data_IF_235651701276
#
_entry.id   IF_235651701276
#
_cell.length_a   1.000
_cell.length_b   1.000
_cell.length_c   1.000
_cell.angle_alpha   90.00
_cell.angle_beta   90.00
_cell.angle_gamma   90.00
#
_symmetry.space_group_name_H-M   'P 1'
#
loop_
_entity.id
_entity.type
_entity.pdbx_description
1 polymer ?
#
# COMPACT_ATOMS: atom_id res chain seq x y z
N UNK A 1 -2.87 -17.19 -38.24
CA UNK A 1 -1.94 -15.59 -37.79
C UNK A 1 -3.42 -14.72 -38.30
N UNK A 2 -4.12 -14.68 -39.75
CA UNK A 2 -5.30 -13.83 -39.80
C UNK A 2 -6.40 -13.54 -38.90
N UNK A 3 -6.52 -14.36 -38.02
CA UNK A 3 -7.78 -13.89 -36.98
C UNK A 3 -6.99 -12.75 -35.61
N UNK A 4 -5.83 -13.02 -35.62
CA UNK A 4 -5.18 -12.27 -34.93
C UNK A 4 -4.75 -10.73 -35.31
N UNK A 5 -4.63 -10.64 -36.53
CA UNK A 5 -4.42 -9.50 -37.19
C UNK A 5 -5.87 -8.79 -36.91
N UNK A 6 -7.16 -9.51 -37.62
CA UNK A 6 -8.28 -9.06 -37.16
C UNK A 6 -8.43 -8.39 -35.86
N UNK A 7 -8.48 -9.39 -34.67
CA UNK A 7 -8.55 -8.72 -33.27
C UNK A 7 -7.42 -7.34 -33.13
N UNK A 8 -6.39 -7.46 -33.69
CA UNK A 8 -5.65 -6.47 -32.74
C UNK A 8 -6.00 -4.84 -33.65
N UNK A 9 -6.35 -5.13 -35.35
CA UNK A 9 -6.97 -4.20 -35.91
C UNK A 9 -8.46 -3.58 -35.46
N UNK A 10 -9.51 -4.45 -34.75
CA UNK A 10 -10.27 -4.08 -34.27
C UNK A 10 -10.33 -3.66 -32.88
N UNK A 11 -9.43 -3.56 -31.84
CA UNK A 11 -9.13 -3.63 -30.76
C UNK A 11 -8.27 -2.04 -30.49
N UNK A 12 -7.26 -1.87 -31.47
CA UNK A 12 -7.29 -0.97 -32.16
C UNK A 12 -7.75 0.12 -33.29
N UNK A 13 -9.13 0.17 -33.13
CA UNK A 13 -9.55 0.90 -34.04
C UNK A 13 -9.20 2.32 -33.32
N UNK A 14 -9.10 3.40 -34.25
CA UNK A 14 -9.39 4.51 -34.49
C UNK A 14 -10.32 5.30 -34.09
N UNK A 15 -11.74 4.76 -34.31
CA UNK A 15 -13.33 5.27 -33.89
C UNK A 15 -13.29 4.91 -32.57
N UNK A 16 -12.83 3.92 -31.75
CA UNK A 16 -12.81 3.25 -30.67
C UNK A 16 -11.66 4.25 -29.36
N UNK A 17 -10.52 4.35 -29.73
CA UNK A 17 -9.50 4.77 -29.44
C UNK A 17 -8.92 6.31 -28.84
N UNK A 18 -9.75 6.80 -30.29
CA UNK A 18 -9.48 8.69 -30.99
C UNK A 18 -10.87 9.38 -31.01
N UNK A 19 -10.43 10.58 -30.66
CA UNK A 19 -11.53 11.61 -31.28
C UNK A 19 -11.67 11.42 -32.86
N UNK A 20 -13.46 12.04 -33.33
CA UNK A 20 -13.59 11.77 -34.33
C UNK A 20 -12.74 12.33 -35.32
N UNK A 21 -12.31 11.91 -36.76
CA UNK A 21 -11.61 12.46 -37.55
C UNK A 21 -9.86 12.99 -37.01
N UNK A 22 -9.95 11.41 -36.06
CA UNK A 22 -8.28 11.42 -35.95
C UNK A 22 -8.28 10.42 -36.06
N UNK A 23 -6.75 10.48 -36.55
CA UNK A 23 -5.99 8.94 -37.00
C UNK A 23 -4.59 8.83 -35.96
N UNK A 24 -4.35 6.99 -35.85
CA UNK A 24 -3.06 6.71 -35.36
C UNK A 24 -1.90 7.61 -36.34
N UNK A 25 -1.98 7.65 -37.27
CA UNK A 25 -1.01 8.39 -38.03
C UNK A 25 -0.76 9.85 -37.73
N UNK A 26 -2.01 10.70 -37.48
CA UNK A 26 -1.78 12.23 -36.69
C UNK A 26 -1.10 12.11 -35.54
N UNK A 27 -1.23 11.43 -34.61
CA UNK A 27 -0.21 11.65 -33.66
C UNK A 27 0.67 10.87 -33.29
N UNK A 28 1.02 10.01 -34.78
CA UNK A 28 2.59 9.49 -34.56
C UNK A 28 3.65 10.74 -34.12
N UNK A 29 4.35 9.43 -33.67
CA UNK A 29 6.24 11.01 -33.35
C UNK A 29 6.29 11.45 -35.12
N UNK A 30 6.76 12.71 -34.71
CA UNK A 30 7.45 13.78 -36.26
C UNK A 30 5.51 13.71 -37.69
N UNK A 31 4.54 13.43 -36.83
CA UNK A 31 3.68 13.50 -37.67
C UNK A 31 3.25 15.54 -37.97
N UNK A 32 3.76 15.96 -36.50
CA UNK A 32 3.45 17.82 -36.96
C UNK A 32 4.90 18.10 -36.48
N UNK A 33 5.17 18.87 -36.94
CA UNK A 33 7.18 19.57 -36.86
C UNK A 33 6.89 20.26 -35.57
N UNK A 34 5.83 20.89 -35.10
CA UNK A 34 6.55 21.62 -33.85
C UNK A 34 5.50 20.51 -32.18
N UNK A 35 5.08 19.37 -32.30
CA UNK A 35 4.71 18.45 -32.14
C UNK A 35 5.11 17.17 -31.17
N UNK A 36 5.52 17.00 -30.56
CA UNK A 36 6.22 15.91 -29.80
C UNK A 36 5.65 14.97 -29.73
N UNK A 37 4.91 13.96 -30.03
CA UNK A 37 3.72 12.78 -29.61
C UNK A 37 4.34 11.94 -28.97
N UNK A 38 3.92 10.93 -28.66
CA UNK A 38 3.90 9.61 -27.29
C UNK A 38 3.92 8.94 -28.57
N UNK A 39 5.61 8.06 -28.00
CA UNK A 39 5.53 7.32 -29.20
C UNK A 39 5.39 5.94 -28.27
N UNK A 40 4.36 4.92 -28.78
CA UNK A 40 3.85 3.56 -28.13
C UNK A 40 5.18 2.43 -28.00
N UNK A 41 6.28 2.74 -28.63
CA UNK A 41 7.13 1.89 -28.57
C UNK A 41 7.97 2.34 -27.46
N UNK A 42 7.54 3.31 -26.76
CA UNK A 42 8.21 3.68 -25.35
C UNK A 42 7.70 2.86 -24.29
N UNK A 43 6.61 1.94 -24.48
CA UNK A 43 6.05 1.45 -23.57
C UNK A 43 7.47 0.52 -22.94
N UNK A 44 8.19 -0.02 -24.23
CA UNK A 44 9.57 -1.12 -24.16
C UNK A 44 10.05 -1.01 -22.99
N UNK A 45 10.50 0.19 -22.88
CA UNK A 45 11.77 1.01 -21.81
C UNK A 45 11.39 1.18 -20.43
N UNK A 46 10.54 0.89 -19.88
CA UNK A 46 10.10 0.74 -18.59
C UNK A 46 9.96 -0.58 -18.03
N UNK A 47 10.28 -1.74 -18.73
CA UNK A 47 10.45 -2.91 -18.90
C UNK A 47 12.14 -3.17 -18.30
N UNK A 48 13.06 -2.89 -19.04
CA UNK A 48 14.32 -3.10 -18.70
C UNK A 48 14.92 -1.85 -17.39
N UNK A 49 14.34 -0.76 -17.49
CA UNK A 49 14.40 0.57 -16.18
C UNK A 49 13.21 -0.55 -15.01
N UNK A 50 12.74 -1.56 -15.05
CA UNK A 50 12.24 -1.82 -13.70
C UNK A 50 12.98 -3.51 -13.21
N UNK A 51 13.85 -3.87 -14.10
CA UNK A 51 14.66 -5.12 -13.31
C UNK A 51 16.15 -3.83 -12.85
N UNK A 52 16.13 -2.36 -13.52
CA UNK A 52 17.45 -1.17 -12.79
C UNK A 52 17.17 -1.55 -11.30
N UNK A 53 15.67 -1.00 -11.32
CA UNK A 53 15.13 -0.33 -10.33
C UNK A 53 15.06 -1.86 -9.13
N UNK A 54 14.72 -2.84 -9.46
CA UNK A 54 14.98 -3.99 -8.98
C UNK A 54 16.89 -4.38 -8.46
N UNK A 55 17.33 -4.15 -8.90
CA UNK A 55 19.21 -4.38 -8.83
C UNK A 55 19.29 -3.23 -7.82
N UNK A 56 18.58 -2.05 -8.48
CA UNK A 56 18.92 -0.95 -7.07
C UNK A 56 18.45 -0.97 -6.09
N UNK A 57 17.15 -1.31 -5.64
CA UNK A 57 16.85 -1.73 -4.88
C UNK A 57 17.11 -3.38 -3.64
N UNK A 58 17.73 -4.04 -4.76
CA UNK A 58 18.52 -4.80 -3.63
C UNK A 58 19.70 -4.50 -3.26
N UNK A 59 20.34 -3.53 -4.18
CA UNK A 59 21.42 -3.33 -3.40
C UNK A 59 21.70 -2.52 -2.07
N UNK A 60 20.78 -1.45 -2.25
CA UNK A 60 20.27 -0.52 -1.37
C UNK A 60 20.05 -0.96 0.26
N UNK A 61 18.66 -2.00 -0.43
CA UNK A 61 18.14 -2.86 0.88
C UNK A 61 19.75 -3.84 1.48
N UNK A 62 20.29 -4.21 1.16
CA UNK A 62 21.61 -4.62 1.36
C UNK A 62 22.63 -4.08 2.06
N UNK A 63 23.19 -3.10 1.24
CA UNK A 63 24.47 -2.35 1.70
C UNK A 63 24.21 -1.20 2.73
N UNK A 64 23.19 -0.95 2.31
CA UNK A 64 22.83 0.72 3.24
C UNK A 64 21.19 0.28 3.98
N UNK A 65 20.38 0.34 3.84
CA UNK A 65 19.78 -0.06 4.51
C UNK A 65 19.40 -0.85 5.60
N UNK A 66 19.75 -2.10 5.62
CA UNK A 66 19.86 -3.29 6.50
C UNK A 66 20.72 -2.66 7.75
N UNK A 67 22.29 -2.29 7.35
CA UNK A 67 23.31 -1.78 8.55
C UNK A 67 22.48 -1.07 9.45
N UNK A 68 21.84 0.06 8.77
CA UNK A 68 21.28 1.53 9.24
C UNK A 68 20.36 0.96 9.88
N UNK A 69 19.72 -0.25 9.82
CA UNK A 69 18.40 -0.79 10.47
C UNK A 69 18.84 -1.64 11.61
N UNK A 70 19.57 -1.92 11.60
CA UNK A 70 20.63 -3.50 12.60
C UNK A 70 21.27 -1.92 13.62
N UNK A 71 21.95 -0.63 13.32
CA UNK A 71 22.03 0.14 13.59
C UNK A 71 21.12 0.62 15.25
N UNK A 72 20.21 0.94 14.78
CA UNK A 72 18.68 1.32 14.71
C UNK A 72 18.09 0.31 16.18
N UNK A 73 19.01 -0.70 16.38
CA UNK A 73 18.54 -1.46 17.27
C UNK A 73 17.25 -2.58 16.59
N UNK A 74 16.71 -2.74 15.31
CA UNK A 74 15.79 -3.45 14.63
C UNK A 74 16.46 -5.13 14.75
N UNK A 75 15.77 -5.26 15.41
CA UNK A 75 16.29 -7.12 15.51
C UNK A 75 15.78 -8.17 14.13
N UNK A 76 16.79 -8.70 13.36
CA UNK A 76 17.11 -9.29 12.54
C UNK A 76 17.24 -10.79 12.49
N UNK A 77 17.11 -11.29 13.91
CA UNK A 77 17.40 -12.86 14.35
C UNK A 77 16.40 -12.77 13.47
N UNK A 78 16.18 -14.36 13.12
CA UNK A 78 15.05 -15.29 13.43
C UNK A 78 14.27 -15.79 14.47
N UNK A 79 13.58 -15.83 14.63
CA UNK A 79 13.08 -16.65 15.74
C UNK A 79 13.38 -17.90 15.82
N UNK A 80 13.65 -18.59 17.71
CA UNK A 80 14.12 -20.17 17.80
C UNK A 80 13.24 -20.88 16.94
N UNK A 81 14.26 -21.58 16.47
CA UNK A 81 13.90 -23.04 15.82
C UNK A 81 13.05 -23.78 16.59
N UNK A 82 11.64 -24.17 15.96
CA UNK A 82 10.87 -24.89 16.37
C UNK A 82 11.68 -26.57 16.22
N UNK A 83 11.16 -27.27 17.36
CA UNK A 83 12.00 -28.75 17.43
C UNK A 83 11.53 -29.33 16.50
N UNK A 84 12.56 -30.61 15.60
CA UNK A 84 11.95 -31.46 14.84
C UNK A 84 11.04 -32.25 15.03
N UNK A 85 10.05 -32.11 14.51
CA UNK A 85 8.71 -33.53 14.81
C UNK A 85 8.34 -33.28 13.37
N UNK A 86 8.18 -34.74 12.69
CA UNK A 86 7.87 -35.03 11.36
C UNK A 86 5.84 -34.63 11.70
N UNK A 87 5.65 -35.52 12.49
CA UNK A 87 4.13 -35.52 12.73
C UNK A 87 3.30 -34.09 12.53
N UNK A 88 4.07 -33.54 13.39
CA UNK A 88 3.69 -31.64 13.70
C UNK A 88 4.00 -30.67 12.60
N UNK A 89 4.78 -31.43 11.54
CA UNK A 89 5.21 -30.60 10.23
C UNK A 89 4.39 -31.11 9.53
N UNK A 90 3.89 -32.43 9.24
CA UNK A 90 3.19 -32.89 7.89
C UNK A 90 1.56 -32.23 8.29
N UNK A 91 1.16 -32.20 9.64
CA UNK A 91 -0.14 -31.25 9.66
C UNK A 91 0.22 -30.03 9.69
N UNK A 92 1.29 -28.98 10.03
CA UNK A 92 1.43 -27.99 9.66
C UNK A 92 1.53 -27.50 8.26
N UNK A 93 1.89 -28.32 7.53
CA UNK A 93 2.07 -27.88 6.06
C UNK A 93 1.05 -27.88 5.11
N UNK A 94 -0.48 -29.04 5.90
CA UNK A 94 -1.41 -29.14 5.29
C UNK A 94 -2.49 -27.84 6.25
N UNK A 95 -2.81 -27.55 7.02
CA UNK A 95 -3.44 -25.74 7.93
C UNK A 95 -1.85 -25.39 8.77
N UNK A 96 -2.50 -24.24 8.59
CA UNK A 96 -1.23 -23.63 9.32
C UNK A 96 -2.36 -23.29 10.90
N UNK A 97 -3.73 -23.45 10.33
CA UNK A 97 -4.54 -23.09 11.89
C UNK A 97 -3.89 -24.08 12.71
N UNK A 98 -3.87 -23.47 13.84
CA UNK A 98 -4.27 -24.67 14.92
C UNK A 98 -5.51 -24.42 15.81
N UNK A 99 -6.96 -25.57 15.59
CA UNK A 99 -7.88 -25.49 16.13
C UNK A 99 -7.69 -26.42 17.99
N UNK A 100 -8.21 -26.46 18.64
CA UNK A 100 -8.79 -27.09 20.12
C UNK A 100 -8.46 -28.69 19.61
N UNK A 101 -9.52 -29.17 18.73
CA UNK A 101 -9.37 -30.59 18.64
C UNK A 101 -8.26 -31.30 17.80
N UNK A 102 -7.64 -30.47 16.89
CA UNK A 102 -6.32 -31.14 16.51
C UNK A 102 -5.56 -30.96 17.60
N UNK A 103 -5.55 -29.95 18.80
CA UNK A 103 -4.54 -29.96 19.76
C UNK A 103 -4.11 -31.33 20.65
N UNK A 104 -5.59 -31.65 20.87
CA UNK A 104 -6.06 -32.88 21.90
C UNK A 104 -5.29 -34.45 20.60
N UNK A 105 -5.78 -34.06 19.45
CA UNK A 105 -5.44 -34.93 18.88
C UNK A 105 -3.66 -35.55 18.63
N UNK A 106 -2.93 -34.02 18.20
CA UNK A 106 -1.82 -34.37 18.16
C UNK A 106 -0.81 -33.91 19.17
N UNK A 107 -1.85 -34.28 20.49
CA UNK A 107 -0.81 -34.49 22.01
C UNK A 107 -0.64 -35.81 22.24
N UNK A 108 -1.58 -36.35 21.73
CA UNK A 108 -1.72 -38.49 21.91
C UNK A 108 -0.81 -38.70 20.56
N UNK A 109 -0.94 -38.60 19.39
CA UNK A 109 -0.19 -39.03 18.62
C UNK A 109 1.61 -38.23 18.84
N UNK A 110 1.93 -37.39 19.02
CA UNK A 110 2.87 -36.43 19.12
C UNK A 110 3.85 -36.93 20.58
N UNK A 111 3.06 -37.59 21.58
CA UNK A 111 3.43 -37.63 22.92
C UNK A 111 3.74 -36.75 23.23
N UNK A 112 3.28 -35.21 23.06
CA UNK A 112 3.52 -34.39 23.85
C UNK A 112 2.47 -33.55 24.51
N UNK A 113 2.71 -32.57 25.68
CA UNK A 113 1.80 -31.80 26.10
C UNK A 113 0.94 -31.33 25.17
N UNK A 114 -0.53 -30.35 25.60
CA UNK A 114 -1.33 -29.62 24.90
C UNK A 114 -0.27 -27.92 24.70
N UNK A 115 0.20 -27.88 25.63
CA UNK A 115 1.06 -26.58 25.94
C UNK A 115 2.63 -26.92 25.22
N UNK A 116 2.82 -28.03 24.60
CA UNK A 116 4.47 -27.89 24.49
C UNK A 116 3.81 -28.07 22.39
N UNK A 117 2.88 -28.38 22.25
CA UNK A 117 2.02 -28.23 21.15
C UNK A 117 1.96 -26.64 20.02
N UNK A 118 1.25 -26.03 21.23
CA UNK A 118 1.06 -24.67 21.45
C UNK A 118 2.58 -23.99 21.15
N UNK A 119 3.37 -24.29 21.84
CA UNK A 119 4.26 -23.49 21.61
C UNK A 119 5.35 -24.13 20.63
N UNK A 120 5.09 -25.28 19.78
CA UNK A 120 5.84 -25.40 18.64
C UNK A 120 5.20 -24.76 17.52
N UNK A 121 3.68 -24.93 17.42
CA UNK A 121 2.79 -24.10 16.28
C UNK A 121 3.22 -22.76 16.37
N UNK A 122 3.28 -21.81 17.84
CA UNK A 122 3.33 -20.25 17.51
C UNK A 122 5.17 -20.11 17.28
N UNK A 123 6.03 -21.11 17.36
CA UNK A 123 7.65 -21.11 17.18
C UNK A 123 7.92 -21.65 15.63
N UNK A 124 7.47 -22.69 14.94
CA UNK A 124 7.00 -22.64 13.48
C UNK A 124 6.26 -21.26 12.91
N UNK A 125 5.14 -21.49 13.37
CA UNK A 125 4.75 -19.72 12.38
C UNK A 125 5.31 -18.77 12.73
N UNK A 126 6.44 -18.62 13.60
CA UNK A 126 7.34 -17.11 13.42
C UNK A 126 8.39 -17.57 12.75
N UNK A 127 8.61 -18.94 12.50
CA UNK A 127 9.80 -18.81 11.62
C UNK A 127 9.46 -18.41 9.81
N UNK A 128 7.57 -18.97 9.48
CA UNK A 128 7.61 -18.25 8.61
C UNK A 128 7.53 -17.07 7.89
N UNK A 129 7.46 -16.14 9.09
CA UNK A 129 7.48 -14.56 9.61
C UNK A 129 8.39 -14.05 8.30
N UNK A 130 8.70 -13.37 7.94
CA UNK A 130 9.51 -12.17 8.00
C UNK A 130 10.28 -11.74 9.25
N UNK A 131 11.63 -11.29 9.25
CA UNK A 131 12.28 -10.88 10.25
C UNK A 131 11.46 -9.07 10.00
N UNK A 132 11.30 -8.57 11.48
CA UNK A 132 11.42 -7.34 10.98
C UNK A 132 12.25 -6.16 10.61
N UNK A 133 13.52 -6.57 10.50
CA UNK A 133 14.70 -5.84 9.15
C UNK A 133 13.88 -6.68 8.08
N UNK A 134 13.61 -7.24 7.59
CA UNK A 134 13.67 -7.05 6.74
C UNK A 134 12.28 -6.26 5.68
N UNK A 135 11.13 -6.35 6.89
CA UNK A 135 10.02 -5.38 6.44
C UNK A 135 10.45 -4.03 7.05
N UNK A 136 11.30 -3.63 7.62
CA UNK A 136 12.11 -2.34 7.80
C UNK A 136 12.34 -1.73 6.22
N UNK A 137 13.90 -2.72 5.84
CA UNK A 137 14.47 -2.74 4.79
C UNK A 137 13.40 -2.39 3.47
N UNK A 138 12.53 -3.20 3.35
CA UNK A 138 11.32 -2.81 1.94
C UNK A 138 10.43 -1.81 2.15
N UNK A 139 9.82 -1.48 3.60
CA UNK A 139 9.54 0.04 3.68
C UNK A 139 10.08 1.19 3.65
N UNK A 140 11.62 1.27 4.00
CA UNK A 140 12.35 2.23 3.72
C UNK A 140 12.57 3.02 2.25
N UNK A 141 12.98 1.53 1.45
CA UNK A 141 13.03 1.47 -0.36
C UNK A 141 11.66 2.00 -0.78
N UNK A 142 10.54 1.69 -0.29
CA UNK A 142 9.12 2.05 -1.22
C UNK A 142 9.31 3.86 -0.18
N UNK A 143 9.68 4.08 0.67
CA UNK A 143 9.34 5.66 1.51
C UNK A 143 10.67 6.10 0.08
N UNK A 144 11.95 6.13 0.44
CA UNK A 144 12.78 6.71 -0.33
C UNK A 144 12.06 6.84 -2.19
N UNK A 145 11.80 5.94 -2.43
CA UNK A 145 11.30 5.85 -3.82
C UNK A 145 9.84 6.95 -4.63
N UNK A 146 9.04 6.83 -3.33
CA UNK A 146 7.90 8.07 -3.84
C UNK A 146 8.17 9.16 -2.82
N UNK A 147 9.43 9.26 -2.12
CA UNK A 147 9.69 10.65 -1.95
C UNK A 147 10.22 11.29 -3.04
N UNK A 148 11.20 10.38 -3.77
CA UNK A 148 11.96 10.45 -4.93
C UNK A 148 10.67 11.08 -5.90
N UNK A 149 9.96 10.31 -6.50
CA UNK A 149 8.83 10.33 -7.26
C UNK A 149 7.96 11.64 -7.32
N UNK A 150 7.13 11.79 -6.06
CA UNK A 150 6.69 12.99 -5.58
C UNK A 150 7.97 14.22 -5.65
N UNK A 151 8.70 14.11 -5.10
CA UNK A 151 9.34 15.66 -5.47
C UNK A 151 9.84 15.65 -7.18
N UNK A 152 10.23 15.23 -7.83
CA UNK A 152 9.87 14.89 -9.15
C UNK A 152 8.98 14.95 -9.95
N UNK A 153 8.20 14.27 -9.44
CA UNK A 153 7.01 14.76 -10.30
C UNK A 153 6.50 16.37 -9.94
N UNK A 154 6.85 16.85 -8.54
CA UNK A 154 6.47 18.65 -8.57
C UNK A 154 7.24 19.39 -9.21
N UNK A 155 8.92 18.88 -9.32
CA UNK A 155 9.42 19.55 -10.14
C UNK A 155 9.50 19.70 -11.56
N UNK A 156 8.84 18.26 -11.95
CA UNK A 156 8.42 18.54 -13.60
C UNK A 156 7.07 18.98 -13.88
N UNK A 157 6.20 18.92 -12.75
CA UNK A 157 4.57 19.87 -13.18
C UNK A 157 4.63 21.27 -12.84
N UNK A 158 5.52 21.57 -11.85
CA UNK A 158 5.16 22.89 -11.18
C UNK A 158 4.98 24.02 -12.61
N UNK A 159 5.42 24.28 -13.70
CA UNK A 159 5.34 25.05 -14.52
C UNK A 159 4.49 24.83 -15.84
N UNK A 160 3.61 23.86 -15.25
CA UNK A 160 2.49 23.07 -16.10
C UNK A 160 1.62 23.90 -16.29
N UNK A 161 0.76 24.20 -17.13
CA UNK A 161 -0.91 25.10 -16.54
C UNK A 161 -2.05 23.52 -16.28
N UNK A 162 -1.33 22.73 -16.45
CA UNK A 162 -2.35 21.60 -16.52
C UNK A 162 -2.07 21.24 -14.95
N UNK A 163 -1.09 20.97 -14.14
CA UNK A 163 -1.38 21.21 -13.05
C UNK A 163 -1.79 22.52 -11.87
N UNK A 164 -1.89 23.63 -12.55
CA UNK A 164 -2.87 24.43 -11.30
C UNK A 164 -4.31 24.51 -11.97
N UNK A 165 -4.36 24.48 -13.34
CA UNK A 165 -5.91 24.05 -14.07
C UNK A 165 -6.26 22.96 -14.33
N UNK A 166 -6.85 21.42 -13.84
CA UNK A 166 -6.97 20.26 -14.74
C UNK A 166 -7.69 20.43 -15.92
N UNK A 167 -8.71 21.75 -15.94
CA UNK A 167 -9.34 21.71 -17.26
C UNK A 167 -8.04 21.92 -18.45
N UNK A 168 -7.19 22.07 -18.62
CA UNK A 168 -5.81 22.61 -19.10
C UNK A 168 -5.26 21.34 -19.86
N UNK A 169 -5.81 19.79 -19.28
CA UNK A 169 -5.34 18.84 -19.83
C UNK A 169 -6.45 18.48 -20.70
N UNK A 170 -7.26 19.10 -21.29
CA UNK A 170 -7.94 18.59 -22.51
C UNK A 170 -7.97 19.60 -23.50
N UNK A 171 -7.45 21.11 -23.80
CA UNK A 171 -6.91 21.60 -24.29
C UNK A 171 -6.01 21.32 -25.82
N UNK A 172 -6.08 21.48 -26.55
CA UNK A 172 -4.94 20.93 -27.75
C UNK A 172 -5.43 19.58 -27.65
N UNK A 173 -6.00 19.14 -27.44
CA UNK A 173 -5.73 17.24 -27.42
C UNK A 173 -6.56 17.00 -28.58
N UNK A 174 -6.15 15.82 -29.47
CA UNK A 174 -4.98 14.83 -29.41
C UNK A 174 -3.73 15.64 -29.62
N UNK A 175 -3.39 16.33 -30.07
CA UNK A 175 -2.11 17.22 -30.68
C UNK A 175 -1.47 17.70 -29.39
N UNK A 176 -1.08 16.96 -28.27
CA UNK A 176 -0.16 17.48 -26.96
C UNK A 176 1.40 17.10 -27.14
N UNK A 177 2.10 18.33 -26.79
CA UNK A 177 3.35 17.72 -27.29
C UNK A 177 3.86 17.48 -25.75
N UNK A 178 4.34 16.43 -26.10
CA UNK A 178 5.16 15.92 -24.34
C UNK A 178 6.86 16.08 -24.74
N UNK A 179 6.92 16.86 -23.31
CA UNK A 179 8.54 17.71 -23.07
C UNK A 179 9.49 16.41 -22.41
N UNK A 180 10.63 16.00 -22.44
CA UNK A 180 11.95 14.99 -21.98
C UNK A 180 11.41 14.77 -20.38
N UNK A 181 11.41 15.90 -19.71
CA UNK A 181 10.61 16.04 -18.03
C UNK A 181 9.51 14.96 -17.60
N UNK A 182 8.87 14.93 -18.55
CA UNK A 182 7.41 14.23 -18.63
C UNK A 182 7.72 12.89 -19.17
N UNK A 183 8.45 12.66 -19.98
CA UNK A 183 8.86 11.24 -20.71
C UNK A 183 9.72 10.60 -19.88
N UNK A 184 10.48 10.83 -18.75
CA UNK A 184 11.45 10.19 -17.96
C UNK A 184 10.49 10.16 -16.69
N UNK A 185 9.60 11.32 -16.49
CA UNK A 185 9.07 11.00 -15.27
C UNK A 185 8.01 9.88 -15.31
N UNK A 186 6.97 9.71 -16.52
CA UNK A 186 6.42 8.76 -16.30
C UNK A 186 6.84 6.97 -16.70
N UNK A 187 8.60 7.21 -17.36
CA UNK A 187 8.90 5.75 -17.89
C UNK A 187 9.16 5.09 -16.79
N UNK A 188 10.07 6.02 -15.40
CA UNK A 188 10.20 5.68 -14.22
C UNK A 188 9.22 5.43 -13.44
N UNK A 189 8.13 5.81 -13.82
CA UNK A 189 6.86 5.65 -12.30
C UNK A 189 6.42 4.38 -13.42
N UNK A 190 6.29 4.11 -14.31
CA UNK A 190 5.70 2.92 -14.50
C UNK A 190 6.60 1.62 -14.43
N UNK A 191 8.31 2.11 -14.83
CA UNK A 191 9.21 1.17 -14.63
C UNK A 191 8.84 0.79 -12.79
N UNK A 192 8.75 1.51 -12.36
CA UNK A 192 9.00 1.34 -10.75
C UNK A 192 7.20 0.61 -10.52
N UNK A 193 6.21 0.35 -10.95
CA UNK A 193 5.15 0.00 -11.04
C UNK A 193 5.15 -1.57 -11.28
N UNK A 194 5.90 -1.77 -12.59
CA UNK A 194 6.34 -2.73 -12.75
C UNK A 194 7.31 -3.77 -12.05
N UNK A 195 7.87 -3.00 -11.43
CA UNK A 195 9.15 -3.56 -10.37
C UNK A 195 8.15 -3.89 -9.13
N UNK A 196 6.97 -3.31 -8.78
CA UNK A 196 6.11 -3.58 -7.71
C UNK A 196 5.40 -4.65 -8.12
N UNK A 197 5.24 -4.98 -9.30
CA UNK A 197 4.36 -5.81 -9.37
C UNK A 197 4.55 -7.07 -9.47
N UNK A 198 6.31 -7.54 -9.85
CA UNK A 198 6.91 -8.40 -9.49
C UNK A 198 7.65 -8.99 -8.64
N UNK A 199 7.94 -7.81 -7.94
CA UNK A 199 8.33 -7.73 -6.30
C UNK A 199 7.23 -8.39 -5.72
N UNK A 200 6.20 -7.96 -5.62
CA UNK A 200 4.55 -8.20 -4.82
C UNK A 200 4.67 -9.53 -4.75
N UNK A 201 5.22 -10.79 -5.61
CA UNK A 201 4.78 -11.90 -5.60
C UNK A 201 6.39 -12.69 -4.34
N UNK A 202 7.58 -12.15 -4.33
CA UNK A 202 8.26 -12.54 -3.36
C UNK A 202 8.63 -12.04 -1.98
N UNK A 203 8.04 -10.61 -1.98
CA UNK A 203 7.98 -9.85 -0.91
C UNK A 203 6.93 -10.29 0.29
N UNK A 204 7.06 -9.82 1.17
CA UNK A 204 6.10 -10.23 2.33
C UNK A 204 4.49 -10.38 2.43
N UNK A 205 3.72 -11.25 1.80
CA UNK A 205 2.97 -11.62 1.51
C UNK A 205 1.89 -10.53 2.60
N UNK A 206 1.14 -9.43 2.23
CA UNK A 206 -0.17 -8.93 3.02
C UNK A 206 -1.67 -9.12 3.07
N UNK A 207 -2.03 -8.73 3.83
CA UNK A 207 -3.73 -9.31 3.58
C UNK A 207 -4.56 -8.47 2.65
N UNK A 208 -3.76 -7.46 2.40
CA UNK A 208 -4.61 -6.99 0.79
C UNK A 208 -3.92 -7.04 -0.38
N UNK A 209 -3.09 -8.07 -0.83
CA UNK A 209 -2.45 -8.69 -1.61
C UNK A 209 -3.48 -9.13 -2.55
N UNK A 210 -4.38 -9.25 -2.84
CA UNK A 210 -5.51 -9.19 -4.38
C UNK A 210 -5.81 -7.94 -4.56
N UNK A 211 -6.54 -7.06 -3.72
CA UNK A 211 -6.52 -5.17 -3.50
C UNK A 211 -5.31 -5.13 -4.36
N UNK A 212 -4.43 -5.06 -3.90
CA UNK A 212 -2.87 -4.07 -4.11
C UNK A 212 -2.41 -4.53 -5.46
N UNK A 213 -2.81 -5.98 -5.97
CA UNK A 213 -2.12 -6.62 -7.40
C UNK A 213 -3.55 -6.00 -8.51
N UNK A 214 -4.76 -5.60 -7.95
CA UNK A 214 -5.46 -5.17 -9.21
C UNK A 214 -5.22 -3.40 -9.37
N UNK A 215 -5.02 -3.12 -8.24
CA UNK A 215 -4.39 -1.28 -7.97
C UNK A 215 -3.24 -1.47 -8.57
N UNK A 216 -2.21 -1.85 -9.16
CA UNK A 216 -0.90 -2.44 -9.90
C UNK A 216 -1.39 -2.57 -11.24
N UNK A 217 -2.00 -3.24 -11.15
CA UNK A 217 -2.76 -4.01 -12.98
C UNK A 217 -3.34 -2.80 -13.57
N UNK A 218 -4.27 -2.11 -12.92
CA UNK A 218 -5.29 -1.00 -13.15
C UNK A 218 -4.38 0.41 -13.72
N UNK A 219 -3.44 0.28 -12.59
CA UNK A 219 -2.31 1.44 -12.86
C UNK A 219 -1.32 1.37 -13.88
N UNK A 220 -0.97 0.45 -13.70
CA UNK A 220 0.07 0.27 -15.55
C UNK A 220 -1.05 0.29 -16.29
N UNK A 221 -2.32 -0.76 -16.64
CA UNK A 221 -3.35 -0.13 -17.66
C UNK A 221 -3.61 1.40 -18.04
N UNK A 222 -3.91 1.73 -16.90
CA UNK A 222 -4.08 3.46 -17.00
C UNK A 222 -3.03 4.43 -17.72
N UNK A 223 -1.80 4.35 -17.22
CA UNK A 223 -0.55 4.65 -17.42
C UNK A 223 -0.24 4.59 -19.21
N UNK A 224 0.00 3.00 -19.28
CA UNK A 224 0.18 2.94 -20.93
C UNK A 224 -1.30 3.36 -21.84
N UNK A 225 -2.11 2.72 -21.54
CA UNK A 225 -3.49 3.63 -22.60
C UNK A 225 -3.47 5.07 -22.53
N UNK A 226 -2.97 5.69 -21.30
CA UNK A 226 -3.21 7.26 -21.48
C UNK A 226 -2.02 7.56 -22.64
N UNK A 227 -0.41 6.83 -22.04
CA UNK A 227 0.58 6.91 -22.95
C UNK A 227 0.08 7.06 -24.33
N UNK A 228 -0.23 6.23 -24.69
CA UNK A 228 -0.71 5.55 -26.16
C UNK A 228 -1.67 6.53 -26.75
N UNK A 229 -2.78 7.14 -25.80
CA UNK A 229 -3.60 8.15 -26.28
C UNK A 229 -3.15 9.26 -26.26
N UNK A 230 -1.93 9.67 -25.92
CA UNK A 230 -1.30 10.86 -25.56
C UNK A 230 -2.15 11.81 -24.68
N UNK A 231 -2.82 10.97 -23.38
CA UNK A 231 -3.44 11.30 -22.22
C UNK A 231 -2.45 11.56 -21.09
N UNK A 232 -1.12 11.86 -21.49
CA UNK A 232 0.08 12.23 -20.61
C UNK A 232 -0.27 12.97 -19.57
N UNK A 233 -1.34 14.37 -19.87
CA UNK A 233 -1.05 15.51 -18.97
C UNK A 233 -1.91 14.69 -17.42
N UNK A 234 -3.20 14.11 -17.92
CA UNK A 234 -4.12 13.61 -16.77
C UNK A 234 -3.38 12.82 -16.30
N UNK A 235 -2.56 12.00 -16.95
CA UNK A 235 -1.87 10.79 -15.82
C UNK A 235 -0.85 11.31 -15.20
N UNK A 236 -0.23 12.31 -15.20
CA UNK A 236 0.86 12.76 -14.56
C UNK A 236 0.31 13.18 -13.25
N UNK A 237 -1.20 14.20 -13.48
CA UNK A 237 -1.52 14.44 -12.62
C UNK A 237 -1.86 13.58 -11.39
N UNK A 238 -2.53 12.04 -11.92
CA UNK A 238 -3.08 10.74 -10.94
C UNK A 238 -2.14 10.62 -10.39
N UNK A 239 -0.76 10.09 -11.23
CA UNK A 239 0.94 10.00 -10.09
C UNK A 239 1.03 10.94 -9.05
N UNK A 240 1.34 12.24 -9.42
CA UNK A 240 1.68 13.10 -8.11
C UNK A 240 0.98 13.04 -7.04
N UNK A 241 -0.68 12.88 -7.50
CA UNK A 241 -1.30 12.92 -6.45
C UNK A 241 -1.39 11.94 -5.14
N UNK A 242 -1.06 10.27 -6.27
CA UNK A 242 -1.02 9.40 -5.41
C UNK A 242 0.18 8.98 -4.73
N UNK A 243 1.16 9.89 -5.09
CA UNK A 243 3.15 9.30 -4.40
C UNK A 243 2.84 10.05 -3.12
N UNK A 244 2.04 11.23 -3.25
CA UNK A 244 2.00 12.72 -2.06
C UNK A 244 2.24 11.51 -0.30
N UNK A 245 0.46 11.07 -0.43
CA UNK A 245 -0.11 10.32 0.49
C UNK A 245 1.24 8.99 0.88
N UNK A 246 1.42 8.26 0.29
CA UNK A 246 2.63 6.85 0.58
C UNK A 246 3.46 7.36 1.20
N UNK A 247 4.46 8.22 1.00
CA UNK A 247 5.69 8.78 1.38
C UNK A 247 5.09 8.79 3.72
N UNK A 248 4.02 9.56 3.47
CA UNK A 248 3.88 9.44 5.12
C UNK A 248 3.27 8.06 5.46
N UNK A 249 2.75 7.14 4.78
CA UNK A 249 2.52 5.85 5.33
C UNK A 249 3.82 4.77 4.89
N UNK A 250 4.83 5.20 4.50
CA UNK A 250 5.88 4.32 4.45
C UNK A 250 6.73 4.52 5.74
N UNK A 251 7.10 6.06 6.03
CA UNK A 251 7.37 6.37 7.47
C UNK A 251 6.81 6.25 8.57
N UNK A 252 5.70 6.11 8.46
CA UNK A 252 4.72 5.74 9.82
C UNK A 252 5.10 3.91 10.05
N UNK A 253 5.19 3.25 8.98
CA UNK A 253 5.85 1.82 9.24
C UNK A 253 7.15 2.00 9.82
N UNK A 254 7.80 2.79 9.45
CA UNK A 254 9.87 2.76 9.76
C UNK A 254 9.70 2.90 10.96
N UNK A 255 9.14 4.34 11.27
CA UNK A 255 9.06 4.77 12.98
C UNK A 255 8.01 3.32 14.09
N UNK A 256 7.07 2.90 13.34
CA UNK A 256 6.84 1.45 14.35
C UNK A 256 7.88 0.81 14.10
N UNK A 257 9.14 0.22 13.25
CA UNK A 257 9.78 -0.82 13.36
C UNK A 257 10.69 0.06 13.95
N UNK A 258 11.01 0.97 14.34
CA UNK A 258 12.17 1.52 14.75
C UNK A 258 11.85 1.80 15.99
N UNK A 259 10.55 1.30 16.68
CA UNK A 259 10.30 0.99 18.20
C UNK A 259 9.31 2.97 19.05
N UNK A 260 9.34 3.78 18.04
CA UNK A 260 9.14 4.80 18.16
C UNK A 260 7.94 5.35 18.02
N UNK A 261 7.07 5.16 18.82
CA UNK A 261 5.42 4.90 19.20
C UNK A 261 4.50 6.14 19.11
N UNK A 262 5.03 7.36 19.54
CA UNK A 262 4.58 8.52 19.65
C UNK A 262 4.47 9.35 18.12
N UNK A 263 5.81 9.00 17.52
CA UNK A 263 5.95 9.51 15.92
C UNK A 263 5.10 9.20 15.01
N UNK A 264 5.21 7.50 15.39
CA UNK A 264 4.57 6.74 14.81
C UNK A 264 3.22 7.26 14.39
N UNK A 265 2.66 7.49 15.52
CA UNK A 265 1.35 7.94 15.67
C UNK A 265 1.10 9.47 15.30
N UNK A 266 1.82 10.47 15.52
CA UNK A 266 2.07 11.69 14.60
C UNK A 266 2.31 11.27 13.10
N UNK A 267 2.77 10.59 12.15
CA UNK A 267 3.47 10.63 10.94
C UNK A 267 2.10 9.91 10.24
N UNK A 268 1.85 9.29 11.38
CA UNK A 268 -0.24 8.29 11.01
C UNK A 268 -1.09 9.31 10.60
N UNK A 269 -1.03 10.08 12.01
CA UNK A 269 -2.20 11.07 11.64
C UNK A 269 -2.15 12.24 10.67
N UNK A 270 -1.14 13.01 10.15
CA UNK A 270 -0.62 13.47 8.85
C UNK A 270 -0.79 12.38 7.94
N UNK A 271 -0.40 11.30 7.80
CA UNK A 271 -1.08 10.11 6.67
C UNK A 271 -2.41 10.83 6.56
N UNK A 272 -3.22 10.26 7.33
CA UNK A 272 -4.76 10.28 7.08
C UNK A 272 -5.22 11.58 6.85
N UNK A 273 -4.95 12.46 7.15
CA UNK A 273 -5.38 13.94 6.55
C UNK A 273 -4.71 14.06 5.00
N UNK A 274 -3.67 13.61 5.00
CA UNK A 274 -3.41 14.05 3.45
C UNK A 274 -3.42 12.70 2.44
N UNK A 275 -4.07 11.76 3.08
CA UNK A 275 -4.97 10.70 2.43
C UNK A 275 -6.33 11.17 2.11
N UNK A 276 -6.87 11.52 2.94
CA UNK A 276 -8.26 12.24 2.58
C UNK A 276 -8.18 13.56 2.12
N UNK A 277 -7.25 14.19 1.38
CA UNK A 277 -7.20 15.28 1.34
C UNK A 277 -6.70 15.10 -0.60
N UNK A 278 -5.83 14.42 -0.13
CA UNK A 278 -4.85 13.50 -1.86
C UNK A 278 -6.45 12.46 -2.67
N UNK A 279 -6.65 11.60 -2.14
CA UNK A 279 -7.74 10.90 -2.56
C UNK A 279 -9.37 10.95 -2.48
N UNK A 280 -9.36 11.55 -1.54
CA UNK A 280 -11.31 11.71 -1.72
C UNK A 280 -11.22 13.14 -1.60
N UNK A 281 -10.18 14.31 -2.30
CA UNK A 281 -10.87 15.76 -2.46
C UNK A 281 -9.80 16.00 -4.25
N UNK A 282 -8.52 15.99 -4.21
CA UNK A 282 -8.19 16.16 -5.47
C UNK A 282 -8.17 14.96 -6.61
N UNK A 283 -8.15 14.17 -6.15
CA UNK A 283 -8.88 12.41 -7.10
C UNK A 283 -9.82 12.81 -7.54
N UNK A 284 -10.93 12.87 -7.18
CA UNK A 284 -12.18 12.78 -7.48
C UNK A 284 -12.37 14.18 -8.10
N UNK A 285 -11.77 15.12 -8.42
CA UNK A 285 -11.70 16.43 -8.50
C UNK A 285 -10.80 16.20 -10.36
N UNK A 286 -10.37 15.08 -10.42
CA UNK A 286 -9.59 15.08 -11.77
C UNK A 286 -10.63 13.97 -12.04
N UNK A 287 -11.37 13.06 -12.11
CA UNK A 287 -12.29 12.64 -11.95
C UNK A 287 -13.59 12.97 -12.80
N UNK A 288 -14.09 14.10 -11.88
CA UNK A 288 -14.75 15.24 -12.38
C UNK A 288 -14.49 15.70 -13.27
N UNK A 289 -13.45 15.96 -13.70
CA UNK A 289 -12.99 16.93 -14.96
C UNK A 289 -12.91 15.96 -15.89
N UNK A 290 -12.58 14.51 -15.87
CA UNK A 290 -12.10 13.53 -17.40
C UNK A 290 -13.79 13.03 -17.56
N UNK A 291 -14.63 13.26 -16.42
CA UNK A 291 -16.33 12.55 -16.28
C UNK A 291 -17.20 14.26 -17.18
N UNK A 292 -17.07 14.99 -16.87
CA UNK A 292 -17.90 15.89 -17.03
C UNK A 292 -17.32 17.21 -17.24
N UNK A 293 -15.98 17.76 -17.49
CA UNK A 293 -15.34 19.05 -18.22
C UNK A 293 -14.82 18.36 -19.44
N UNK A 294 -13.94 17.17 -19.88
CA UNK A 294 -13.44 17.06 -20.89
C UNK A 294 -14.87 16.73 -22.02
N UNK A 295 -16.00 16.37 -21.81
CA UNK A 295 -16.90 16.16 -22.46
C UNK A 295 -17.35 17.73 -23.58
N UNK A 296 -17.42 18.50 -22.87
CA UNK A 296 -17.37 19.66 -22.89
C UNK A 296 -17.08 20.92 -23.69
N UNK A 297 -15.05 20.39 -23.97
CA UNK A 297 -14.28 20.93 -24.75
C UNK A 297 -13.86 19.58 -25.57
N UNK A 298 -13.74 18.48 -25.85
CA UNK A 298 -13.57 17.12 -26.99
C UNK A 298 -15.07 16.62 -27.19
N UNK A 299 -15.20 16.33 -28.56
CA UNK A 299 -16.02 15.47 -28.64
C UNK A 299 -15.88 13.98 -28.07
N UNK A 300 -16.82 13.61 -27.98
CA UNK A 300 -17.41 12.31 -27.05
C UNK A 300 -16.52 10.67 -28.11
N UNK A 301 -15.94 9.77 -27.40
CA UNK A 301 -15.29 8.62 -28.26
C UNK A 301 -14.75 7.58 -27.56
N UNK A 302 -15.27 6.29 -27.74
CA UNK A 302 -15.40 5.04 -27.05
C UNK A 302 -14.39 4.50 -25.86
N UNK A 303 -13.42 5.14 -26.04
CA UNK A 303 -12.20 5.07 -25.19
C UNK A 303 -12.47 6.08 -23.93
N UNK A 304 -13.15 7.21 -23.89
CA UNK A 304 -13.81 7.95 -22.84
C UNK A 304 -14.08 6.62 -21.38
N UNK A 305 -14.87 6.45 -21.82
CA UNK A 305 -15.55 5.34 -20.76
C UNK A 305 -14.80 3.95 -20.42
N UNK A 306 -13.98 3.49 -20.94
CA UNK A 306 -12.87 2.84 -20.54
C UNK A 306 -11.74 3.55 -19.27
N UNK A 307 -11.23 4.75 -20.08
CA UNK A 307 -10.44 5.39 -18.82
C UNK A 307 -11.39 5.85 -18.02
N UNK A 308 -12.26 6.72 -18.21
CA UNK A 308 -12.85 7.06 -16.76
C UNK A 308 -13.69 5.69 -15.72
N UNK A 309 -13.95 4.68 -16.35
CA UNK A 309 -14.05 3.24 -15.53
C UNK A 309 -13.16 2.98 -14.82
N UNK A 310 -11.96 2.67 -15.11
CA UNK A 310 -10.81 2.53 -14.53
C UNK A 310 -10.14 3.09 -13.93
N UNK A 311 -10.30 4.78 -13.62
CA UNK A 311 -10.04 6.31 -12.87
C UNK A 311 -11.41 6.13 -11.76
N UNK A 312 -12.52 4.92 -11.77
CA UNK A 312 -13.03 4.71 -10.94
C UNK A 312 -13.33 3.65 -10.12
N UNK A 313 -12.65 2.90 -10.49
CA UNK A 313 -12.81 1.31 -10.21
C UNK A 313 -10.94 1.94 -9.08
N UNK A 314 -10.46 2.19 -9.14
CA UNK A 314 -9.12 2.89 -8.32
C UNK A 314 -9.87 3.70 -7.54
N UNK A 315 -11.00 4.77 -7.66
CA UNK A 315 -11.60 5.43 -6.35
C UNK A 315 -11.98 4.66 -5.45
N UNK A 316 -13.07 3.37 -6.44
CA UNK A 316 -13.63 2.21 -5.22
C UNK A 316 -12.57 2.11 -4.22
N UNK A 317 -11.37 1.39 -4.93
CA UNK A 317 -10.30 0.89 -3.82
C UNK A 317 -9.76 1.96 -3.16
N UNK A 318 -9.91 3.41 -3.27
CA UNK A 318 -9.24 4.40 -2.05
C UNK A 318 -10.53 4.20 -1.43
N UNK A 319 -11.52 4.05 -1.81
CA UNK A 319 -12.70 4.43 -0.18
C UNK A 319 -12.83 2.76 0.88
N UNK A 320 -12.55 1.78 0.23
CA UNK A 320 -12.37 0.45 0.84
C UNK A 320 -10.72 0.61 1.72
N UNK A 321 -9.66 1.59 0.93
CA UNK A 321 -8.73 1.70 1.92
C UNK A 321 -8.94 2.70 3.27
N UNK A 322 -9.71 3.68 2.76
CA UNK A 322 -10.18 5.18 3.31
C UNK A 322 -11.45 3.80 4.90
N UNK A 323 -11.59 3.32 4.62
CA UNK A 323 -12.15 2.70 5.78
C UNK A 323 -11.80 1.79 6.62
N UNK A 324 -10.85 1.30 6.30
CA UNK A 324 -9.55 0.65 6.85
C UNK A 324 -8.54 1.45 7.62
N UNK A 325 -8.11 2.78 7.19
CA UNK A 325 -7.46 3.83 7.63
C UNK A 325 -8.37 4.32 8.86
N UNK A 326 -9.38 4.54 8.47
CA UNK A 326 -10.56 5.22 9.46
C UNK A 326 -10.72 4.02 10.80
N UNK A 327 -10.80 2.82 10.35
CA UNK A 327 -10.91 2.13 11.41
C UNK A 327 -9.50 1.50 12.87
N UNK A 328 -8.43 1.96 11.93
CA UNK A 328 -7.24 1.91 12.79
C UNK A 328 -7.35 3.77 13.31
N UNK A 329 -7.75 4.34 12.86
CA UNK A 329 -7.83 5.57 13.54
C UNK A 329 -8.50 5.88 15.02
N UNK A 330 -10.01 5.07 14.86
CA UNK A 330 -10.43 4.71 15.94
C UNK A 330 -10.17 4.08 16.71
N UNK A 331 -9.60 2.98 16.54
CA UNK A 331 -9.29 1.90 17.35
C UNK A 331 -7.91 2.29 18.04
N UNK A 332 -7.35 3.40 17.63
CA UNK A 332 -6.09 4.06 18.44
C UNK A 332 -7.04 5.00 19.58
N UNK A 333 -7.71 6.13 18.92
CA UNK A 333 -8.46 6.85 20.23
C UNK A 333 -9.04 6.34 20.77
N UNK A 334 -9.68 5.08 20.63
CA UNK A 334 -11.15 4.58 21.99
C UNK A 334 -9.84 3.51 22.80
N UNK A 335 -8.64 2.86 22.41
CA UNK A 335 -7.07 2.66 23.37
C UNK A 335 -6.78 3.57 24.10
N UNK A 336 -5.97 4.90 23.86
CA UNK A 336 -6.05 6.19 23.91
C UNK A 336 -6.79 6.73 25.29
N UNK A 337 -8.09 6.80 25.08
CA UNK A 337 -8.92 7.00 25.82
C UNK A 337 -9.09 6.16 26.67
N UNK A 338 -9.31 4.83 27.33
CA UNK A 338 -9.45 3.81 28.08
C UNK A 338 -8.25 3.91 28.77
N UNK A 339 -6.87 3.75 28.26
CA UNK A 339 -5.91 4.52 28.65
C UNK A 339 -5.71 5.45 30.05
N UNK A 340 -6.46 6.17 29.39
CA UNK A 340 -6.13 7.68 30.37
C UNK A 340 -7.13 7.68 31.10
N UNK A 341 -8.41 6.98 30.98
CA UNK A 341 -9.18 6.84 31.74
C UNK A 341 -8.82 6.03 33.12
N UNK A 342 -7.97 4.97 32.88
CA UNK A 342 -7.62 4.09 34.17
C UNK A 342 -6.59 4.72 34.33
N UNK A 343 -5.68 5.37 34.15
CA UNK A 343 -4.52 6.15 34.80
C UNK A 343 -5.35 7.40 35.50
N UNK A 344 -6.24 8.17 35.48
CA UNK A 344 -6.91 9.12 36.07
C UNK A 344 -7.84 8.59 36.77
N UNK A 345 -8.18 7.70 36.77
CA UNK A 345 -9.10 6.93 38.27
C UNK A 345 -8.36 5.97 38.65
N UNK A 346 -7.41 5.51 38.59
CA UNK A 346 -6.68 4.65 39.79
C UNK A 346 -5.20 5.47 40.22
N UNK A 347 -5.59 5.45 41.37
CA UNK A 347 -4.45 6.08 41.75
C UNK A 347 -3.25 5.43 42.24
N UNK A 348 -1.43 6.10 41.58
CA UNK A 348 -0.38 4.81 41.32
C UNK A 348 -0.09 3.95 42.66
N UNK A 349 -0.68 3.06 42.92
CA UNK A 349 -0.62 2.11 44.20
C UNK A 349 1.22 2.65 44.30
N UNK A 350 1.44 3.47 46.01
CA UNK A 350 3.11 3.77 46.13
C UNK A 350 3.37 1.89 46.45
N UNK A 351 4.67 1.76 45.81
CA UNK A 351 5.08 0.45 46.06
C UNK A 351 5.65 0.03 47.35
N UNK A 352 5.40 1.02 48.04
CA UNK A 352 5.82 1.02 49.48
C UNK A 352 4.89 0.52 50.38
N UNK A 353 3.73 0.27 50.51
CA UNK A 353 2.66 -0.10 51.02
C UNK A 353 2.08 -0.71 51.37
N UNK A 354 2.01 -2.03 52.57
CA UNK A 354 1.57 -3.32 52.52
C UNK A 354 0.24 -3.34 51.71
N UNK A 355 -0.45 -4.39 51.19
CA UNK A 355 -1.71 -4.68 50.32
C UNK A 355 -3.04 -4.24 51.55
N UNK A 356 -3.48 -3.13 51.54
CA UNK A 356 -4.69 -2.77 52.34
C UNK A 356 -5.66 -2.00 50.94
N UNK A 357 -6.29 -2.61 50.05
CA UNK A 357 -7.28 -2.11 49.72
C UNK A 357 -8.52 -1.53 50.20
N UNK A 358 -8.87 -0.74 50.63
CA UNK A 358 -10.38 -0.71 51.38
C UNK A 358 -11.05 0.25 50.69
N UNK A 359 -11.91 -0.32 49.60
CA UNK A 359 -12.91 -0.20 49.21
C UNK A 359 -14.40 -0.15 49.76
N UNK A 360 -14.78 0.89 49.71
CA UNK A 360 -16.17 1.48 50.49
C UNK A 360 -16.63 0.85 49.88
N UNK A 361 -17.99 0.44 49.74
CA UNK A 361 -19.11 -0.44 48.92
C UNK A 361 -19.06 -2.13 48.41
N UNK A 362 -19.58 -2.80 49.28
CA UNK A 362 -20.33 -3.89 48.71
C UNK A 362 -20.09 -4.86 47.02
N UNK A 363 -19.11 -5.37 46.45
CA UNK A 363 -18.59 -6.09 45.79
C UNK A 363 -16.89 -6.79 46.15
N UNK A 364 -16.86 -7.57 46.01
CA UNK A 364 -15.79 -8.64 46.14
C UNK A 364 -15.08 -9.31 44.51
N UNK A 365 -14.41 -8.02 44.17
CA UNK A 365 -14.12 -8.93 43.01
C UNK A 365 -12.10 -8.41 43.09
N UNK A 366 -11.38 -9.95 43.27
CA UNK A 366 -9.92 -9.52 43.11
C UNK A 366 -9.41 -9.83 41.89
N UNK A 367 -9.28 -8.44 41.57
CA UNK A 367 -8.36 -8.22 40.52
C UNK A 367 -7.10 -8.35 40.79
N UNK A 368 -6.27 -8.83 39.67
CA UNK A 368 -4.87 -8.84 40.16
C UNK A 368 -4.43 -7.68 39.78
N UNK A 369 -3.46 -7.09 40.59
CA UNK A 369 -2.70 -5.81 40.52
C UNK A 369 -2.21 -5.58 38.99
N UNK A 370 -1.95 -4.83 38.30
CA UNK A 370 -1.43 -4.56 37.01
C UNK A 370 0.07 -4.23 37.04
N UNK A 371 0.92 -4.59 37.95
CA UNK A 371 2.11 -4.13 37.89
C UNK A 371 2.85 -5.25 37.76
N UNK A 372 2.22 -6.51 37.07
CA UNK A 372 3.11 -7.68 36.61
C UNK A 372 3.15 -8.17 35.45
N UNK A 373 2.78 -6.38 34.82
CA UNK A 373 3.06 -6.43 32.93
C UNK A 373 4.24 -5.62 32.52
N UNK A 374 5.40 -5.97 33.42
CA UNK A 374 6.72 -5.65 32.31
C UNK A 374 7.62 -7.04 31.90
N UNK A 375 7.54 -6.79 31.06
CA UNK A 375 8.47 -7.96 30.44
C UNK A 375 7.50 -9.15 29.71
N UNK A 376 7.16 -8.80 28.89
CA UNK A 376 6.90 -9.85 27.90
C UNK A 376 5.72 -8.95 26.59
N UNK A 377 5.86 -8.66 26.10
CA UNK A 377 5.35 -8.58 24.69
C UNK A 377 4.59 -9.98 24.02
N UNK A 378 3.40 -9.94 24.00
CA UNK A 378 2.29 -10.64 23.33
C UNK A 378 0.96 -9.55 23.55
N UNK A 379 0.50 -9.28 22.82
CA UNK A 379 -0.81 -8.70 22.42
C UNK A 379 -1.49 -10.46 22.47
N UNK A 380 -2.39 -10.10 23.46
CA UNK A 380 -3.52 -11.46 23.59
C UNK A 380 -4.80 -10.58 23.19
N UNK A 381 -4.76 -10.95 22.01
CA UNK A 381 -6.47 -11.16 21.80
C UNK A 381 -7.74 -11.30 22.31
N UNK A 382 -8.26 -10.19 22.79
CA UNK A 382 -9.46 -10.67 23.80
C UNK A 382 -10.51 -11.23 22.98
N UNK A 383 -11.04 -12.16 22.95
CA UNK A 383 -12.19 -12.27 22.09
C UNK A 383 -13.67 -12.07 22.52
N UNK A 384 -14.25 -11.16 21.75
CA UNK A 384 -15.13 -11.02 22.10
C UNK A 384 -16.36 -11.79 22.10
N UNK A 385 -16.87 -12.19 23.31
CA UNK A 385 -17.67 -12.81 23.96
C UNK A 385 -19.29 -11.89 23.26
N UNK A 386 -19.89 -12.78 22.89
CA UNK A 386 -21.62 -11.94 22.63
C UNK A 386 -22.52 -11.42 24.10
N UNK A 387 -22.97 -10.11 24.06
CA UNK A 387 -24.23 -9.35 24.21
C UNK A 387 -24.81 -9.49 23.38
N UNK A 388 -25.66 -10.78 23.30
CA UNK A 388 -27.11 -10.36 22.88
C UNK A 388 -27.83 -9.31 24.47
N UNK A 389 -28.37 -7.97 23.61
CA UNK A 389 -30.00 -7.20 24.31
C UNK A 389 -30.55 -7.46 23.49
N UNK A 390 -31.48 -8.12 24.21
CA UNK A 390 -33.21 -7.79 23.53
C UNK A 390 -33.88 -6.87 23.40
#
# INVERSE_FOLDING_TARGET
METLKAIKKSFWSTNVWLPPNTTWEDIAPGSLPHVNHADYRDLIWPLPMALIVMILRYTLERYWIAPIGKHLGIKGSRPKKATNNIILENVYVKSNRLNHKMVISLSKQADMTERQIERWWRLRRAQDKPSTLVKFSENTWRCLYYAYSFIFGLIVLWDKTWFWDVKSCWYGYPHQSISNDIWWYYMISMAFYWSLTVTQFIDVKRKDFWQMFIHHMVTLLLMSLSWVCNLHRVGSLVLVVHDCADIFLEAAKLTKYANYQKLCDAIFAVFTIVWIVTRLGFYPRIIYSSSVEAPQILPMFPAYYIFNTLLIMLLILHIVWTYMILKIVIDSVQKGLVSVYYISNFPKCNSNAPLQCTTNNHAKFQLPCPYSFQIMGSVKTISTQNFNIS
#
